data_IF_558480034262
#
_entry.id   IF_558480034262
#
_cell.length_a   1.000
_cell.length_b   1.000
_cell.length_c   1.000
_cell.angle_alpha   90.00
_cell.angle_beta   90.00
_cell.angle_gamma   90.00
#
_symmetry.space_group_name_H-M   'P 1'
#
loop_
_entity.id
_entity.type
_entity.pdbx_description
1 polymer ?
#
# COMPACT_ATOMS: atom_id res chain seq x y z
N UNK A 1 0.12 45.51 59.33
CA UNK A 1 0.09 44.20 59.47
C UNK A 1 -0.77 43.41 58.46
N UNK A 2 0.47 42.78 57.72
CA UNK A 2 -0.05 42.17 56.45
C UNK A 2 0.60 40.62 56.87
N UNK A 3 -0.78 39.53 56.54
CA UNK A 3 0.11 38.50 55.95
C UNK A 3 -0.47 38.67 54.46
N UNK A 4 0.99 38.27 53.71
CA UNK A 4 1.28 36.85 53.27
C UNK A 4 0.48 35.77 51.78
N UNK A 5 0.49 36.62 51.05
CA UNK A 5 0.52 35.48 49.61
C UNK A 5 1.39 34.54 49.84
N UNK A 6 0.15 33.60 49.85
CA UNK A 6 0.23 32.07 49.82
C UNK A 6 0.20 31.48 48.19
N UNK A 7 0.77 31.63 47.40
CA UNK A 7 1.13 30.84 46.38
C UNK A 7 -0.32 30.29 45.96
N UNK A 8 -0.33 30.75 44.25
CA UNK A 8 -1.52 30.15 42.99
C UNK A 8 -0.07 29.11 42.64
N UNK A 9 -0.06 27.85 43.46
CA UNK A 9 0.79 26.72 42.82
C UNK A 9 -0.24 26.20 41.43
N UNK A 10 -0.21 26.73 40.24
CA UNK A 10 0.14 26.55 38.83
C UNK A 10 -0.35 25.27 38.40
N UNK A 11 -2.16 25.18 38.21
CA UNK A 11 -2.78 24.23 37.24
C UNK A 11 -1.81 24.37 35.88
N UNK A 12 -0.30 23.25 35.96
CA UNK A 12 0.24 22.89 34.88
C UNK A 12 0.05 21.66 34.73
N UNK A 13 -0.24 20.83 35.49
CA UNK A 13 0.09 19.66 35.77
C UNK A 13 -0.95 19.07 34.93
N UNK A 14 -2.70 19.29 34.84
CA UNK A 14 -3.12 18.25 33.95
C UNK A 14 -3.35 18.45 32.56
N UNK A 15 -2.88 19.48 32.28
CA UNK A 15 -2.95 19.86 30.88
C UNK A 15 -2.07 19.06 29.86
N UNK A 16 -0.72 18.14 30.81
CA UNK A 16 0.09 17.28 30.09
C UNK A 16 -0.83 15.82 30.11
N UNK A 17 -1.44 15.70 30.67
CA UNK A 17 -2.21 14.00 30.96
C UNK A 17 -2.83 13.79 29.95
N UNK A 18 -3.43 15.13 29.15
CA UNK A 18 -4.34 14.91 28.60
C UNK A 18 -3.96 14.78 26.97
N UNK A 19 -3.02 15.53 26.76
CA UNK A 19 -1.97 15.63 25.63
C UNK A 19 -1.18 14.27 25.19
N UNK A 20 -1.27 13.54 26.41
CA UNK A 20 -0.15 12.06 26.25
C UNK A 20 -1.21 11.24 25.78
N UNK A 21 -2.77 11.16 26.61
CA UNK A 21 -3.88 10.96 26.55
C UNK A 21 -4.32 10.59 24.41
N UNK A 22 -4.20 11.65 24.14
CA UNK A 22 -4.43 12.08 22.84
C UNK A 22 -3.26 11.37 21.92
N UNK A 23 -2.37 12.00 22.09
CA UNK A 23 -0.87 10.92 21.30
C UNK A 23 -1.28 9.49 21.80
N UNK A 24 -1.30 9.06 22.28
CA UNK A 24 -1.65 7.33 22.81
C UNK A 24 -3.14 6.98 21.64
N UNK A 25 -3.83 7.94 22.26
CA UNK A 25 -5.38 7.16 21.50
C UNK A 25 -5.01 7.13 19.75
N UNK A 26 -4.01 8.76 19.47
CA UNK A 26 -3.85 9.15 17.75
C UNK A 26 -3.02 7.82 17.73
N UNK A 27 -2.03 7.68 18.24
CA UNK A 27 -0.75 6.37 17.72
C UNK A 27 -1.61 5.15 18.01
N UNK A 28 -2.80 4.82 18.29
CA UNK A 28 -3.18 3.42 18.62
C UNK A 28 -3.62 3.51 17.45
N UNK A 29 -4.97 4.91 16.79
CA UNK A 29 -5.75 4.84 15.81
C UNK A 29 -4.80 4.63 14.10
N UNK A 30 -3.26 4.88 14.16
CA UNK A 30 -2.57 4.88 13.09
C UNK A 30 -2.16 3.45 13.20
N UNK A 31 -1.68 3.14 14.20
CA UNK A 31 -1.11 1.73 14.26
C UNK A 31 -2.47 0.58 13.81
N UNK A 32 -3.39 0.62 14.58
CA UNK A 32 -4.80 -0.13 14.10
C UNK A 32 -5.08 0.13 12.54
N UNK A 33 -4.62 1.08 11.68
CA UNK A 33 -5.54 1.55 10.37
C UNK A 33 -4.55 1.47 9.95
N UNK A 34 -2.77 1.08 10.12
CA UNK A 34 -1.92 0.52 9.28
C UNK A 34 -2.80 -0.44 8.45
N UNK A 35 -2.51 -0.89 6.91
CA UNK A 35 -2.76 -1.88 6.23
C UNK A 35 -2.28 -3.33 6.69
N UNK A 36 -2.57 -4.49 6.24
CA UNK A 36 -1.49 -5.71 6.23
C UNK A 36 -1.61 -6.21 5.25
N UNK A 37 -0.71 -7.32 5.14
CA UNK A 37 0.01 -7.92 4.07
C UNK A 37 -1.76 -8.65 3.35
N UNK A 38 -2.67 -9.06 3.99
CA UNK A 38 -3.99 -9.42 3.36
C UNK A 38 -4.60 -8.32 2.90
N UNK A 39 -4.90 -7.45 2.95
CA UNK A 39 -5.64 -5.91 2.24
C UNK A 39 -4.89 -5.73 1.31
N UNK A 40 -3.65 -5.65 1.52
CA UNK A 40 -2.41 -5.13 0.50
C UNK A 40 -2.88 -6.50 -0.56
N UNK A 41 -2.82 -7.27 -0.39
CA UNK A 41 -3.00 -8.30 -1.43
C UNK A 41 -3.69 -8.54 -2.15
N UNK A 42 -5.26 -8.13 -1.53
CA UNK A 42 -6.30 -7.74 -2.70
C UNK A 42 -6.18 -6.54 -3.77
N UNK A 43 -5.57 -5.32 -2.70
CA UNK A 43 -5.48 -4.13 -3.67
C UNK A 43 -4.73 -4.15 -4.67
N UNK A 44 -3.20 -4.72 -4.44
CA UNK A 44 -2.11 -4.99 -5.64
C UNK A 44 -2.91 -6.25 -6.70
N UNK A 45 -3.73 -6.75 -6.13
CA UNK A 45 -4.04 -7.91 -7.15
C UNK A 45 -5.21 -7.39 -8.52
N UNK A 46 -5.76 -5.96 -7.79
CA UNK A 46 -6.82 -5.31 -8.60
C UNK A 46 -5.95 -3.70 -9.22
N UNK A 47 -4.73 -3.69 -8.51
CA UNK A 47 -3.96 -2.41 -9.11
C UNK A 47 -2.99 -2.82 -10.20
N UNK A 48 -2.39 -4.78 -10.25
CA UNK A 48 -1.87 -5.16 -11.08
C UNK A 48 -2.82 -5.35 -12.46
N UNK A 49 -4.08 -5.82 -12.33
CA UNK A 49 -5.43 -6.18 -13.55
C UNK A 49 -5.61 -4.66 -13.97
N UNK A 50 -5.80 -3.85 -13.51
CA UNK A 50 -5.53 -2.95 -14.06
C UNK A 50 -4.69 -1.91 -14.65
N UNK A 51 -3.31 -1.90 -14.01
CA UNK A 51 -1.74 -1.87 -15.03
C UNK A 51 -1.73 -2.45 -15.89
N UNK A 52 -1.97 -4.18 -16.50
CA UNK A 52 -2.00 -4.51 -17.23
C UNK A 52 -3.08 -4.03 -18.24
N UNK A 53 -4.25 -4.15 -18.16
CA UNK A 53 -5.16 -3.36 -18.94
C UNK A 53 -4.83 -2.55 -19.49
N UNK A 54 -4.30 -1.40 -18.96
CA UNK A 54 -4.23 -0.12 -19.38
C UNK A 54 -2.81 -0.28 -20.46
N UNK A 55 -1.81 -0.85 -20.12
CA UNK A 55 -0.72 -0.60 -20.57
C UNK A 55 0.28 -2.31 -20.89
N UNK A 56 -0.62 -3.32 -20.85
CA UNK A 56 0.08 -4.08 -21.17
C UNK A 56 -0.86 -5.07 -22.07
N UNK A 57 -1.92 -5.47 -21.76
CA UNK A 57 -3.53 -5.97 -23.01
C UNK A 57 -4.22 -5.16 -23.48
N UNK A 58 -3.44 -3.80 -24.44
CA UNK A 58 -3.54 -2.98 -24.84
C UNK A 58 -4.96 -3.18 -26.25
N UNK A 59 -6.22 -3.01 -26.18
CA UNK A 59 -6.54 -3.67 -27.30
C UNK A 59 -6.15 -2.69 -28.27
N UNK A 60 -6.29 -3.54 -29.09
CA UNK A 60 -5.50 -3.32 -30.72
C UNK A 60 -6.37 -3.93 -31.71
N UNK A 61 -7.14 -3.16 -33.10
CA UNK A 61 -7.70 -3.51 -34.15
C UNK A 61 -7.23 -3.45 -35.55
N UNK A 62 -5.56 -3.31 -35.75
CA UNK A 62 -4.92 -3.07 -36.73
C UNK A 62 -5.01 -4.39 -37.58
N UNK A 63 -5.06 -5.73 -36.43
CA UNK A 63 -5.56 -6.82 -37.25
C UNK A 63 -6.30 -7.84 -36.54
N UNK A 64 -6.54 -8.94 -37.44
CA UNK A 64 -7.35 -10.09 -36.98
C UNK A 64 -6.36 -10.32 -35.50
N UNK A 65 -5.12 -11.31 -36.11
CA UNK A 65 -4.25 -11.65 -34.79
C UNK A 65 -4.10 -10.71 -33.57
N UNK A 66 -3.78 -9.13 -33.90
CA UNK A 66 -3.55 -7.97 -33.28
C UNK A 66 -4.74 -8.09 -32.23
N UNK A 67 -6.19 -8.63 -33.00
CA UNK A 67 -6.99 -8.28 -31.91
C UNK A 67 -7.38 -9.74 -31.18
N UNK A 68 -6.90 -10.82 -31.58
CA UNK A 68 -7.46 -12.21 -30.72
C UNK A 68 -5.77 -11.88 -29.87
N UNK A 69 -5.10 -11.91 -30.09
CA UNK A 69 -3.74 -11.61 -28.85
C UNK A 69 -4.46 -11.07 -27.77
N UNK A 70 -4.64 -9.25 -27.93
CA UNK A 70 -5.18 -8.58 -26.80
C UNK A 70 -6.26 -9.05 -25.85
N UNK A 71 -6.95 -10.10 -26.86
CA UNK A 71 -8.50 -10.33 -25.91
C UNK A 71 -7.88 -11.69 -25.33
N UNK A 72 -7.33 -12.64 -25.59
CA UNK A 72 -6.62 -13.56 -24.75
C UNK A 72 -5.90 -13.33 -23.47
N UNK A 73 -5.07 -12.37 -24.01
CA UNK A 73 -4.34 -11.20 -22.77
C UNK A 73 -5.29 -11.05 -22.30
N UNK A 74 -6.41 -10.52 -21.87
CA UNK A 74 -7.63 -9.78 -21.15
C UNK A 74 -8.52 -10.77 -20.23
N UNK A 75 -8.28 -11.98 -20.85
CA UNK A 75 -9.05 -13.12 -20.77
C UNK A 75 -8.30 -14.36 -19.54
N UNK A 76 -7.07 -13.97 -19.99
CA UNK A 76 -5.97 -14.89 -18.84
C UNK A 76 -6.22 -14.11 -17.85
N UNK A 77 -5.48 -12.64 -17.65
CA UNK A 77 -5.73 -11.79 -16.87
C UNK A 77 -6.78 -11.89 -16.00
N UNK A 78 -8.62 -12.16 -16.37
CA UNK A 78 -9.58 -11.84 -15.54
C UNK A 78 -9.66 -13.49 -15.18
N UNK A 79 -9.35 -14.45 -15.31
CA UNK A 79 -8.69 -15.87 -15.31
C UNK A 79 -7.87 -15.53 -13.92
N UNK A 80 -6.82 -15.58 -14.12
CA UNK A 80 -5.88 -15.31 -12.93
C UNK A 80 -6.25 -14.55 -11.51
N UNK A 81 -7.22 -13.47 -11.62
CA UNK A 81 -7.51 -12.69 -10.81
C UNK A 81 -7.74 -13.13 -9.40
N UNK A 82 -8.41 -14.31 -9.33
CA UNK A 82 -9.08 -14.52 -8.23
C UNK A 82 -7.97 -15.24 -7.34
N UNK A 83 -6.92 -16.27 -7.77
CA UNK A 83 -6.09 -17.20 -7.36
C UNK A 83 -4.89 -16.89 -7.98
N UNK A 84 -4.28 -16.84 -9.41
CA UNK A 84 -3.01 -16.83 -9.46
C UNK A 84 -2.45 -15.88 -9.19
N UNK A 85 -3.23 -14.50 -9.32
CA UNK A 85 -2.73 -13.14 -9.46
C UNK A 85 -2.10 -12.85 -8.29
N UNK A 86 -3.20 -13.16 -7.01
CA UNK A 86 -2.98 -13.21 -5.80
C UNK A 86 -1.84 -13.61 -5.44
N UNK A 87 -2.03 -15.16 -5.45
CA UNK A 87 -0.68 -15.84 -4.71
C UNK A 87 0.75 -15.33 -5.57
N UNK A 88 0.98 -14.84 -6.80
CA UNK A 88 2.16 -14.10 -6.97
C UNK A 88 2.36 -12.68 -6.44
N UNK A 89 0.96 -12.08 -6.21
CA UNK A 89 1.42 -10.90 -5.47
C UNK A 89 2.02 -11.34 -4.26
N UNK A 90 1.40 -11.90 -3.15
CA UNK A 90 1.76 -12.36 -2.04
C UNK A 90 3.05 -12.91 -1.86
N UNK A 91 3.43 -14.14 -2.85
CA UNK A 91 5.05 -14.45 -2.77
C UNK A 91 6.17 -13.39 -3.26
N UNK A 92 5.65 -12.64 -4.23
CA UNK A 92 6.85 -11.72 -4.31
C UNK A 92 6.80 -10.30 -3.98
N UNK A 93 5.76 -9.87 -2.94
CA UNK A 93 5.74 -9.01 -1.97
C UNK A 93 6.43 -8.59 -0.59
N UNK A 94 7.21 -7.70 -0.39
CA UNK A 94 7.83 -7.52 0.98
C UNK A 94 7.24 -6.00 1.11
N UNK A 95 7.14 -6.79 2.91
CA UNK A 95 6.44 -5.13 3.51
C UNK A 95 7.19 -4.75 4.37
N UNK A 96 7.18 -3.67 4.41
CA UNK A 96 8.50 -2.70 5.95
C UNK A 96 7.38 -1.89 6.19
N UNK A 97 6.89 -2.19 7.35
CA UNK A 97 6.16 -1.60 8.67
C UNK A 97 7.12 -0.38 9.22
N UNK A 98 6.65 0.60 9.32
CA UNK A 98 7.36 1.72 9.96
C UNK A 98 5.86 2.40 11.17
N UNK A 99 5.26 0.97 11.26
CA UNK A 99 4.38 1.91 12.41
C UNK A 99 3.02 2.49 11.78
N UNK A 100 3.05 4.13 11.28
CA UNK A 100 2.27 4.63 11.39
C UNK A 100 1.84 4.30 9.44
N UNK A 101 2.68 4.33 8.81
CA UNK A 101 2.48 3.34 7.48
C UNK A 101 3.19 2.03 7.37
N UNK A 102 3.24 1.71 5.81
CA UNK A 102 4.07 0.27 5.50
C UNK A 102 4.19 0.69 4.12
N UNK A 103 5.53 0.30 3.29
CA UNK A 103 5.77 0.30 2.26
C UNK A 103 6.00 -1.02 1.54
N UNK A 104 5.23 -1.30 0.74
CA UNK A 104 5.26 -2.70 -0.07
C UNK A 104 5.64 -1.95 -1.61
N UNK A 105 6.60 -3.08 -1.23
CA UNK A 105 8.08 -3.55 -2.69
C UNK A 105 7.24 -5.08 -3.33
N UNK A 106 6.53 -4.68 -4.29
CA UNK A 106 5.95 -6.10 -5.30
C UNK A 106 7.12 -6.43 -6.47
N UNK A 107 7.91 -7.26 -6.68
CA UNK A 107 8.84 -7.46 -7.54
C UNK A 107 8.59 -8.97 -8.34
N UNK A 108 7.70 -8.06 -9.71
CA UNK A 108 7.67 -8.96 -10.39
C UNK A 108 8.61 -9.50 -11.67
N UNK A 109 8.65 -10.43 -12.44
CA UNK A 109 9.55 -10.61 -13.27
C UNK A 109 10.32 -9.74 -13.70
N UNK A 110 9.29 -8.88 -14.81
CA UNK A 110 9.44 -7.30 -15.74
C UNK A 110 9.09 -6.42 -15.17
N UNK A 111 8.79 -6.24 -13.93
CA UNK A 111 7.93 -5.30 -13.32
C UNK A 111 8.08 -4.88 -11.64
N UNK A 112 8.87 -3.65 -10.81
CA UNK A 112 8.91 -3.76 -9.58
C UNK A 112 7.69 -2.58 -9.56
N UNK A 113 6.98 -2.82 -8.54
CA UNK A 113 5.96 -1.73 -7.98
C UNK A 113 6.51 -1.34 -6.44
N UNK A 114 6.27 -0.08 -6.24
CA UNK A 114 6.39 0.35 -4.93
C UNK A 114 4.94 1.48 -4.39
N UNK A 115 4.64 0.99 -3.55
CA UNK A 115 3.20 0.82 -3.04
C UNK A 115 3.33 1.33 -1.27
N UNK A 116 2.92 2.81 -0.97
CA UNK A 116 2.91 2.97 0.37
C UNK A 116 1.41 2.74 0.87
N UNK A 117 1.22 2.22 2.08
CA UNK A 117 -0.19 1.72 2.62
C UNK A 117 0.02 2.84 4.00
N UNK A 118 -1.20 3.51 4.03
CA UNK A 118 -1.51 4.67 5.08
C UNK A 118 -2.80 4.59 5.39
N UNK A 119 -3.64 4.89 6.67
CA UNK A 119 -4.49 4.79 6.93
C UNK A 119 -5.76 3.88 6.23
N UNK A 120 -5.09 2.92 6.00
CA UNK A 120 -6.20 1.74 5.63
C UNK A 120 -6.00 2.01 4.03
N UNK A 121 -5.43 3.21 3.12
CA UNK A 121 -5.26 3.31 2.03
C UNK A 121 -3.95 3.00 0.90
N UNK A 122 -3.84 2.91 -0.08
CA UNK A 122 -2.74 2.03 -0.71
C UNK A 122 -2.34 3.12 -2.09
N UNK A 123 -1.63 3.61 -2.37
CA UNK A 123 -0.79 4.70 -3.26
C UNK A 123 0.50 3.89 -3.76
N UNK A 124 0.13 3.52 -5.27
CA UNK A 124 1.55 2.85 -5.85
C UNK A 124 2.19 4.48 -6.60
N UNK A 125 3.11 4.94 -5.48
CA UNK A 125 4.46 5.80 -5.91
C UNK A 125 4.82 5.53 -7.15
N UNK A 126 5.77 4.30 -8.01
CA UNK A 126 6.84 3.83 -8.60
C UNK A 126 6.08 2.37 -9.25
N UNK A 127 6.36 2.80 -10.23
CA UNK A 127 6.16 1.36 -11.13
C UNK A 127 7.68 1.37 -12.01
N UNK A 128 8.30 0.57 -12.21
CA UNK A 128 9.63 0.48 -12.91
C UNK A 128 9.59 -1.12 -13.82
N UNK A 129 10.19 -0.72 -14.66
CA UNK A 129 10.41 -2.16 -15.98
C UNK A 129 11.54 -2.61 -15.14
N UNK A 130 11.60 -4.02 -14.82
CA UNK A 130 13.11 -4.47 -13.87
C UNK A 130 13.86 -5.45 -15.38
N UNK A 131 14.93 -4.32 -15.32
CA UNK A 131 16.01 -4.54 -16.80
C UNK A 131 15.99 -6.93 -16.25
N UNK A 132 15.70 -7.48 -17.25
CA UNK A 132 15.89 -8.91 -17.40
C UNK A 132 17.39 -9.05 -16.44
N UNK A 133 17.02 -9.83 -15.51
CA UNK A 133 18.16 -9.99 -14.54
C UNK A 133 18.54 -11.09 -15.23
N UNK A 134 20.39 -10.82 -15.32
CA UNK A 134 21.76 -11.60 -16.51
C UNK A 134 21.47 -12.82 -15.27
N UNK A 135 20.80 -14.05 -15.47
CA UNK A 135 20.58 -15.34 -15.30
C UNK A 135 22.35 -15.46 -14.85
N UNK A 136 23.46 -15.30 -13.71
CA UNK A 136 23.96 -15.76 -13.52
C UNK A 136 24.23 -17.22 -13.50
#
# INVERSE_FOLDING_TARGET
MEPLLLEQKKSSSCLSCSFILFLLAAGGILVATNPGMGKYQKYGTEALVRYAKENVCIPTSKSLEELVKSQLCNVLLEAGRKEAIPAIIATNTKRDNYLLLSIYRTDLYLYSFETVGILNNFYVYRAKKTPPQAQE
#
